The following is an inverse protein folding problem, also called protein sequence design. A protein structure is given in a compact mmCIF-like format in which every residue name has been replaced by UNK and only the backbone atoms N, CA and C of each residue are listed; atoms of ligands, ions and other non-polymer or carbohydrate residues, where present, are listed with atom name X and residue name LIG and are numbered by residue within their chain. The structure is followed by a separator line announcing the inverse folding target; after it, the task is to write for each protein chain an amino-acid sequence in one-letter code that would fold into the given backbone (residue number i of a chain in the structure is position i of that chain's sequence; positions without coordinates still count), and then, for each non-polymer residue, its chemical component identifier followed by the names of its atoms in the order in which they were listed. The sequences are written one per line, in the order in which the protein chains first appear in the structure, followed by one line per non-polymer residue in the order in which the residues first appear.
data_IF_358300445573
#
_entry.id   IF_358300445573
#
_cell.length_a   1.000
_cell.length_b   1.000
_cell.length_c   1.000
_cell.angle_alpha   90.00
_cell.angle_beta   90.00
_cell.angle_gamma   90.00
#
_symmetry.space_group_name_H-M   'P 1'
#
loop_
_entity.id
_entity.type
_entity.pdbx_description
1 polymer ?
#
# COMPACT_ATOMS: atom_id res chain seq x y z
N UNK A 1 -6.32 -17.89 12.18
CA UNK A 1 -7.10 -17.29 10.82
C UNK A 1 -5.37 -16.37 9.81
N UNK A 2 -5.09 -16.68 8.93
CA UNK A 2 -4.70 -16.16 8.30
C UNK A 2 -5.54 -15.29 6.76
N UNK A 3 -5.84 -14.10 6.98
CA UNK A 3 -6.60 -13.38 6.23
C UNK A 3 -5.49 -12.68 5.21
N UNK A 4 -5.19 -13.24 3.83
CA UNK A 4 -4.14 -12.59 3.48
C UNK A 4 -4.41 -13.15 1.72
N UNK A 5 -5.66 -13.13 1.47
CA UNK A 5 -5.96 -13.02 -0.21
C UNK A 5 -5.75 -11.84 -1.02
N UNK A 6 -4.06 -12.69 -1.29
CA UNK A 6 -3.61 -11.59 -2.46
C UNK A 6 -4.29 -11.58 -3.78
N UNK A 7 -5.18 -11.03 -4.31
CA UNK A 7 -5.32 -10.89 -5.41
C UNK A 7 -4.55 -10.52 -6.16
N UNK A 8 -4.25 -11.42 -7.85
CA UNK A 8 -3.09 -11.00 -8.74
C UNK A 8 -3.55 -10.53 -9.79
N UNK A 9 -3.18 -9.58 -10.64
CA UNK A 9 -3.97 -9.56 -11.91
C UNK A 9 -4.07 -11.12 -12.70
N UNK A 10 -4.76 -11.11 -13.46
CA UNK A 10 -4.79 -12.44 -14.54
C UNK A 10 -4.15 -11.78 -15.79
N UNK A 11 -3.99 -10.57 -16.36
CA UNK A 11 -3.80 -10.07 -17.18
C UNK A 11 -2.04 -9.87 -17.36
N UNK A 12 -1.77 -10.47 -19.15
CA UNK A 12 0.44 -10.65 -18.87
C UNK A 12 0.18 -8.86 -18.29
N UNK A 13 1.58 -9.12 -17.93
CA UNK A 13 2.25 -8.02 -17.39
C UNK A 13 3.02 -7.01 -18.51
N UNK A 14 2.49 -5.45 -18.12
CA UNK A 14 3.05 -4.30 -19.24
C UNK A 14 2.34 -4.40 -20.06
N UNK A 15 0.91 -4.86 -20.40
CA UNK A 15 -0.33 -4.67 -20.47
C UNK A 15 -1.18 -3.57 -20.42
N UNK A 16 -2.10 -2.26 -21.13
CA UNK A 16 -3.15 -1.52 -20.10
C UNK A 16 -3.95 -2.62 -19.61
N UNK A 17 -4.52 -3.76 -20.09
CA UNK A 17 -5.28 -4.39 -19.30
C UNK A 17 -4.74 -5.37 -18.34
N UNK A 18 -3.86 -5.38 -18.11
CA UNK A 18 -2.64 -5.34 -16.80
C UNK A 18 -3.06 -4.27 -15.44
N UNK A 19 -2.67 -2.94 -16.63
CA UNK A 19 -2.41 -2.34 -15.55
C UNK A 19 -4.02 -1.66 -14.84
N UNK A 20 -5.12 -1.99 -15.67
CA UNK A 20 -6.82 -1.52 -15.20
C UNK A 20 -6.92 -2.81 -14.25
N UNK A 21 -6.89 -4.31 -14.51
CA UNK A 21 -7.07 -5.30 -13.39
C UNK A 21 -5.67 -4.90 -11.97
N UNK A 22 -5.00 -4.62 -12.20
CA UNK A 22 -4.42 -4.02 -10.85
C UNK A 22 -5.12 -2.84 -10.23
N UNK A 23 -4.71 -1.88 -10.79
CA UNK A 23 -5.67 -0.67 -10.69
C UNK A 23 -6.71 -0.99 -9.62
N UNK A 24 -7.75 -2.38 -10.36
CA UNK A 24 -9.27 -2.46 -9.63
C UNK A 24 -8.69 -3.42 -8.72
N UNK A 25 -7.80 -4.26 -8.56
CA UNK A 25 -7.27 -5.23 -7.14
C UNK A 25 -6.86 -4.24 -6.56
N UNK A 26 -6.12 -3.20 -6.49
CA UNK A 26 -5.87 -2.84 -5.40
C UNK A 26 -6.71 -1.51 -4.74
N UNK A 27 -7.63 -1.13 -5.51
CA UNK A 27 -8.65 -0.28 -5.25
C UNK A 27 -9.39 -1.18 -4.03
N UNK A 28 -9.65 -2.08 -4.19
CA UNK A 28 -10.21 -3.52 -3.02
C UNK A 28 -9.56 -3.40 -1.80
N UNK A 29 -8.22 -3.13 -1.89
CA UNK A 29 -7.58 -3.90 -1.13
C UNK A 29 -7.06 -3.36 0.34
N UNK A 30 -7.13 -1.72 -0.54
CA UNK A 30 -6.41 -0.82 0.19
C UNK A 30 -7.87 0.16 0.98
N UNK A 31 -7.12 0.40 2.87
CA UNK A 31 -5.48 0.66 3.16
C UNK A 31 -5.08 -0.44 3.28
N UNK A 32 -3.61 -0.31 3.05
CA UNK A 32 -3.20 -1.47 3.31
C UNK A 32 -1.93 -1.05 4.75
N UNK A 33 -2.06 -2.13 5.55
CA UNK A 33 -0.66 -1.80 6.93
C UNK A 33 0.38 -2.58 6.60
N UNK A 34 1.73 -2.11 6.47
CA UNK A 34 3.03 -2.89 6.39
C UNK A 34 3.14 -2.80 7.76
N UNK A 35 3.87 -4.21 8.32
CA UNK A 35 4.42 -4.63 9.23
C UNK A 35 5.58 -4.95 9.57
N UNK A 36 6.38 -4.43 10.49
CA UNK A 36 7.30 -4.84 10.29
C UNK A 36 7.20 -6.31 11.36
N UNK A 37 7.88 -7.40 10.67
CA UNK A 37 7.60 -9.06 11.28
C UNK A 37 8.91 -8.91 12.31
N UNK A 38 10.01 -8.64 12.21
CA UNK A 38 11.14 -8.47 13.57
C UNK A 38 10.79 -7.87 14.61
N UNK A 39 10.30 -6.45 14.24
CA UNK A 39 10.15 -5.99 15.27
C UNK A 39 8.94 -5.81 15.55
N UNK A 40 7.84 -6.70 15.10
CA UNK A 40 6.44 -7.32 15.87
C UNK A 40 5.62 -5.77 15.82
N UNK A 41 5.79 -4.72 14.91
CA UNK A 41 4.80 -3.89 14.93
C UNK A 41 4.90 -3.35 13.42
N UNK A 42 3.26 -2.32 13.47
CA UNK A 42 3.13 -1.41 12.59
C UNK A 42 3.92 -0.63 12.21
N UNK A 43 4.36 -0.18 10.96
CA UNK A 43 4.99 0.71 10.42
C UNK A 43 4.86 1.89 9.38
N UNK A 44 3.70 1.53 8.99
CA UNK A 44 2.91 2.14 7.34
C UNK A 44 1.33 2.00 7.13
N UNK A 45 1.18 2.76 7.08
CA UNK A 45 -0.06 2.40 5.98
C UNK A 45 -0.21 3.44 4.95
N UNK A 46 -0.50 2.77 3.49
CA UNK A 46 -0.73 3.11 2.52
C UNK A 46 -2.31 2.91 2.18
N UNK A 47 -2.95 4.31 1.41
CA UNK A 47 -3.96 4.68 1.37
C UNK A 47 -4.32 5.28 -0.16
N UNK A 48 -4.92 5.31 -0.90
CA UNK A 48 -5.62 5.94 -1.94
C UNK A 48 -6.67 7.29 -1.54
N UNK A 49 -7.25 6.68 -0.59
CA UNK A 49 -8.63 7.60 -0.28
C UNK A 49 -7.67 8.05 1.30
N UNK A 50 -8.41 9.13 1.51
CA UNK A 50 -7.77 10.11 2.48
C UNK A 50 -8.48 9.10 3.77
N UNK A 51 -7.42 9.05 4.99
CA UNK A 51 -7.73 8.25 6.15
C UNK A 51 -8.47 9.78 7.06
N UNK A 52 -9.42 9.36 7.28
CA UNK A 52 -10.13 10.31 8.28
C UNK A 52 -9.71 10.73 9.78
N UNK A 53 -9.26 9.39 10.09
CA UNK A 53 -8.86 9.35 11.21
C UNK A 53 -7.33 9.10 11.81
N UNK A 54 -6.31 9.69 10.46
CA UNK A 54 -4.67 9.70 10.97
C UNK A 54 -4.39 10.68 11.79
N UNK A 55 -4.84 11.30 12.48
CA UNK A 55 -4.72 12.23 13.63
C UNK A 55 -4.14 11.32 15.05
N UNK A 56 -5.05 9.54 14.71
CA UNK A 56 -4.79 8.81 15.86
C UNK A 56 -3.23 8.33 16.22
N UNK A 57 -2.88 8.73 15.07
CA UNK A 57 -1.34 8.01 14.62
C UNK A 57 -0.49 8.80 14.81
N UNK A 58 -1.06 10.76 15.17
CA UNK A 58 0.53 11.14 15.62
C UNK A 58 1.16 10.87 16.95
N UNK A 59 2.17 11.22 16.85
CA UNK A 59 3.14 10.92 17.97
C UNK A 59 3.98 9.13 18.35
N UNK A 60 2.52 8.36 16.96
CA UNK A 60 3.95 7.00 16.69
C UNK A 60 4.36 6.55 15.99
N UNK A 61 5.38 6.04 15.79
CA UNK A 61 6.13 5.67 14.69
C UNK A 61 5.87 4.80 13.28
N UNK A 62 4.36 5.32 13.07
CA UNK A 62 3.37 4.69 11.83
C UNK A 62 3.59 6.26 10.82
N UNK A 63 4.23 5.36 9.84
CA UNK A 63 4.07 6.72 8.69
C UNK A 63 3.00 6.51 8.08
N UNK A 64 1.75 7.25 7.86
CA UNK A 64 0.76 7.31 6.75
C UNK A 64 1.08 7.96 5.77
N UNK A 65 1.02 6.83 4.23
CA UNK A 65 0.77 7.72 3.30
C UNK A 65 -0.45 7.41 2.56
N UNK A 66 -0.89 8.91 2.28
CA UNK A 66 -2.08 9.59 1.38
C UNK A 66 -1.50 9.21 -0.05
N UNK A 67 -1.62 8.62 -0.96
CA UNK A 67 -1.49 8.51 -2.83
C UNK A 67 -2.42 9.30 -3.49
N UNK A 68 -2.45 9.46 -4.06
CA UNK A 68 -3.76 10.64 -5.05
C UNK A 68 -3.28 9.61 -6.22
N UNK A 69 -2.38 9.04 -6.54
CA UNK A 69 -2.12 7.88 -8.13
C UNK A 69 -1.24 6.87 -7.55
N UNK A 70 -1.50 5.70 -8.27
CA UNK A 70 -0.82 4.58 -8.12
C UNK A 70 1.15 5.09 -8.80
N UNK A 71 1.45 6.61 -9.24
CA UNK A 71 2.65 6.80 -9.51
C UNK A 71 2.82 7.29 -8.58
N UNK A 72 2.30 7.84 -7.34
CA UNK A 72 2.89 7.72 -6.18
C UNK A 72 3.91 6.76 -5.25
N UNK A 73 3.21 5.16 -5.36
CA UNK A 73 3.48 4.58 -4.71
C UNK A 73 5.36 4.13 -5.31
N UNK A 74 5.36 4.54 -6.77
CA UNK A 74 6.35 4.06 -7.34
C UNK A 74 7.93 5.61 -7.26
N UNK A 75 7.18 6.67 -6.84
CA UNK A 75 8.29 8.19 -6.64
C UNK A 75 7.84 8.66 -5.34
N UNK A 76 7.14 7.98 -4.27
CA UNK A 76 7.38 8.71 -2.77
C UNK A 76 8.42 8.10 -2.39
N UNK A 77 9.61 8.83 -1.91
CA UNK A 77 10.80 8.81 -1.31
C UNK A 77 10.45 8.20 0.32
N UNK A 78 9.46 7.93 1.10
CA UNK A 78 8.91 7.33 2.64
C UNK A 78 8.96 5.65 2.03
N UNK A 79 8.65 5.47 0.65
CA UNK A 79 8.33 3.71 0.64
C UNK A 79 9.67 3.18 -0.66
N UNK A 80 10.56 4.26 -0.67
CA UNK A 80 11.79 3.29 -1.37
C UNK A 80 12.47 2.49 -0.41
N UNK A 81 12.21 2.44 0.71
CA UNK A 81 12.80 1.15 1.42
C UNK A 81 12.21 0.30 0.91
N UNK A 82 11.17 -0.17 0.64
CA UNK A 82 10.61 -1.33 0.24
C UNK A 82 11.02 -2.17 -1.05
N UNK A 83 11.51 -1.21 -1.68
CA UNK A 83 11.63 -1.81 -3.24
C UNK A 83 13.56 -1.77 -3.37
N UNK A 84 14.39 -1.59 -2.08
CA UNK A 84 15.69 -1.68 -1.86
C UNK A 84 16.14 -3.29 -1.43
N UNK A 85 16.87 -3.98 -2.24
CA UNK A 85 16.71 -5.51 -1.56
C UNK A 85 18.32 -5.48 -1.29
#
# INVERSE_FOLDING_TARGET
VRLSEILFPASEYGTDAFFKEFELINSVILPLVIFDLTQRKPMMIISFDKILDASLLEGTNIVVLECITLADLLTNDNIDFLYKS
#
